data_IF_285405776723
#
_entry.id   IF_285405776723
#
_cell.length_a   1.000
_cell.length_b   1.000
_cell.length_c   1.000
_cell.angle_alpha   90.00
_cell.angle_beta   90.00
_cell.angle_gamma   90.00
#
_symmetry.space_group_name_H-M   'P 1'
#
loop_
_entity.id
_entity.type
_entity.pdbx_description
1 polymer ?
#
# COMPACT_ATOMS: atom_id res chain seq x y z
N UNK A 1 12.24 -10.95 -14.60
CA UNK A 1 11.37 -12.36 -15.06
C UNK A 1 11.38 -12.86 -15.88
N UNK A 2 11.24 -13.61 -16.34
CA UNK A 2 11.60 -14.30 -17.71
C UNK A 2 10.13 -14.09 -18.39
N UNK A 3 8.96 -14.57 -17.86
CA UNK A 3 7.65 -14.19 -18.34
C UNK A 3 7.03 -12.74 -18.61
N UNK A 4 7.66 -11.87 -17.47
CA UNK A 4 7.35 -10.40 -18.32
C UNK A 4 8.25 -10.46 -19.47
N UNK A 5 9.76 -10.42 -19.85
CA UNK A 5 9.99 -10.30 -20.86
C UNK A 5 9.46 -10.80 -21.67
N UNK A 6 8.88 -12.13 -21.83
CA UNK A 6 8.58 -12.91 -22.90
C UNK A 6 6.95 -12.29 -23.15
N UNK A 7 6.48 -11.71 -22.46
CA UNK A 7 5.10 -10.30 -22.56
C UNK A 7 5.79 -9.36 -23.06
N UNK A 8 6.82 -9.32 -23.31
CA UNK A 8 7.02 -8.05 -24.10
C UNK A 8 7.34 -6.63 -23.33
N UNK A 9 7.26 -6.73 -22.11
CA UNK A 9 7.82 -5.57 -20.98
C UNK A 9 8.89 -5.72 -20.35
N UNK A 10 9.54 -4.03 -21.13
CA UNK A 10 10.77 -3.76 -20.46
C UNK A 10 11.22 -3.78 -19.01
N UNK A 11 12.36 -3.83 -19.03
CA UNK A 11 12.92 -3.73 -17.49
C UNK A 11 13.61 -2.34 -17.63
N UNK A 12 13.01 -0.91 -17.15
CA UNK A 12 13.97 0.19 -17.40
C UNK A 12 14.31 0.77 -15.76
N UNK A 13 15.62 1.35 -15.17
CA UNK A 13 15.68 2.39 -14.44
C UNK A 13 14.59 3.67 -14.40
N UNK A 14 14.27 3.28 -13.04
CA UNK A 14 13.31 4.32 -12.40
C UNK A 14 12.93 5.78 -13.15
N UNK A 15 14.39 6.68 -13.16
CA UNK A 15 14.08 7.92 -13.89
C UNK A 15 14.64 7.70 -15.41
N UNK A 16 14.44 6.87 -16.25
CA UNK A 16 13.83 6.53 -17.63
C UNK A 16 12.34 6.11 -17.85
N UNK A 17 11.94 5.49 -16.89
CA UNK A 17 10.80 5.25 -16.69
C UNK A 17 9.99 6.58 -16.76
N UNK A 18 10.28 7.18 -15.84
CA UNK A 18 9.60 8.99 -15.38
C UNK A 18 9.85 9.84 -16.65
N UNK A 19 10.96 9.76 -17.56
CA UNK A 19 10.87 10.58 -18.58
C UNK A 19 10.67 9.79 -19.90
N UNK A 20 10.11 8.90 -19.77
CA UNK A 20 9.24 8.21 -21.27
C UNK A 20 8.67 8.20 -21.17
N UNK A 21 7.18 7.53 -19.94
CA UNK A 21 6.08 6.87 -19.95
C UNK A 21 5.36 8.49 -19.79
N UNK A 22 3.79 8.24 -20.36
CA UNK A 22 2.41 9.29 -20.11
C UNK A 22 1.78 8.69 -19.57
N UNK A 23 1.78 7.05 -18.78
CA UNK A 23 1.40 7.03 -17.80
C UNK A 23 2.30 6.39 -16.72
N UNK A 24 2.15 6.72 -15.70
CA UNK A 24 2.54 6.39 -14.25
C UNK A 24 2.16 5.63 -13.43
N UNK A 25 2.21 4.28 -13.09
CA UNK A 25 1.43 3.74 -12.13
C UNK A 25 2.27 3.32 -11.04
N UNK A 26 1.86 3.40 -9.60
CA UNK A 26 2.94 2.44 -8.62
C UNK A 26 1.91 1.74 -8.01
N UNK A 27 3.26 0.44 -8.34
CA UNK A 27 2.56 -0.89 -7.44
C UNK A 27 3.84 -1.70 -6.46
N UNK A 28 4.13 -0.33 -5.52
CA UNK A 28 5.65 -0.97 -5.04
C UNK A 28 4.66 -0.81 -3.40
N UNK A 29 5.34 -1.65 -2.44
CA UNK A 29 5.05 -1.55 -0.76
C UNK A 29 5.91 -0.41 -0.09
N UNK A 30 5.28 -0.08 0.66
CA UNK A 30 5.97 1.46 1.43
C UNK A 30 6.94 0.74 2.61
N UNK A 31 8.51 0.89 2.59
CA UNK A 31 9.43 0.66 2.93
C UNK A 31 10.42 1.50 2.93
N UNK A 32 11.70 0.97 3.91
CA UNK A 32 12.70 1.94 3.92
C UNK A 32 13.59 2.04 2.27
N UNK A 33 12.68 1.71 1.24
CA UNK A 33 13.57 2.20 0.10
C UNK A 33 12.73 2.60 -0.81
N UNK A 34 11.52 2.32 -0.99
CA UNK A 34 10.29 2.68 -1.30
C UNK A 34 9.57 4.46 -0.99
N UNK A 35 10.20 4.33 0.93
CA UNK A 35 9.56 5.86 1.21
C UNK A 35 10.21 7.09 0.36
N UNK A 36 9.40 8.07 -0.64
CA UNK A 36 10.08 9.22 -0.49
C UNK A 36 10.38 8.99 -2.23
N UNK A 37 10.24 7.76 -2.64
CA UNK A 37 11.13 7.29 -3.92
C UNK A 37 10.16 8.45 -5.01
N UNK A 38 9.40 8.73 -5.15
CA UNK A 38 8.99 9.81 -5.96
C UNK A 38 8.81 11.54 -5.19
N UNK A 39 10.32 11.83 -5.72
CA UNK A 39 10.67 13.11 -4.99
C UNK A 39 10.46 13.99 -5.61
N UNK A 40 10.53 15.44 -5.44
CA UNK A 40 10.25 16.58 -6.26
C UNK A 40 11.43 16.58 -7.62
N UNK A 41 12.34 15.59 -7.65
CA UNK A 41 13.37 15.81 -8.54
C UNK A 41 12.77 14.73 -9.62
N UNK A 42 12.45 13.57 -8.80
CA UNK A 42 12.01 12.59 -9.68
C UNK A 42 10.33 12.83 -10.41
N UNK A 43 9.82 13.85 -9.85
CA UNK A 43 8.45 14.67 -10.64
C UNK A 43 8.66 15.30 -11.52
N UNK A 44 10.11 15.95 -11.72
CA UNK A 44 10.44 17.00 -12.31
C UNK A 44 11.31 16.59 -14.05
N UNK A 45 11.86 14.62 -13.68
CA UNK A 45 11.58 14.35 -14.72
C UNK A 45 10.68 13.67 -15.57
N UNK A 46 9.50 13.67 -14.92
CA UNK A 46 7.95 13.36 -15.90
C UNK A 46 7.70 14.50 -16.92
N UNK A 47 6.97 13.58 -18.20
CA UNK A 47 7.04 14.63 -19.28
C UNK A 47 5.64 15.51 -18.76
N UNK A 48 5.33 16.56 -19.19
CA UNK A 48 4.25 17.65 -19.26
C UNK A 48 2.91 16.72 -19.33
N UNK A 49 2.90 15.92 -20.75
CA UNK A 49 1.62 15.34 -20.70
C UNK A 49 1.58 14.01 -19.98
N UNK A 50 2.02 13.53 -18.74
CA UNK A 50 1.75 12.50 -17.99
C UNK A 50 1.03 12.52 -16.94
N UNK A 51 0.44 11.59 -16.79
CA UNK A 51 -0.62 11.31 -15.98
C UNK A 51 0.02 10.19 -14.70
N UNK A 52 -0.62 10.81 -13.68
CA UNK A 52 1.14 9.98 -12.30
C UNK A 52 -0.98 9.21 -11.82
N UNK A 53 -0.33 7.68 -11.56
CA UNK A 53 -1.15 7.15 -10.74
C UNK A 53 -0.83 6.74 -9.23
N UNK A 54 -1.29 6.81 -8.73
CA UNK A 54 -0.70 6.14 -7.24
C UNK A 54 -2.25 5.86 -6.21
N UNK A 55 -1.77 3.88 -6.64
CA UNK A 55 -2.71 3.10 -5.65
C UNK A 55 -2.19 2.15 -4.83
N UNK A 56 -1.19 2.64 -4.42
CA UNK A 56 -0.36 1.69 -3.26
C UNK A 56 0.04 2.45 -2.37
N UNK A 57 0.71 3.14 -1.69
CA UNK A 57 1.10 3.95 -0.15
C UNK A 57 1.09 5.93 -0.56
N UNK A 58 0.79 6.76 0.18
CA UNK A 58 1.20 7.82 0.14
C UNK A 58 2.53 8.24 -0.11
N UNK A 59 3.42 7.87 1.71
CA UNK A 59 4.32 8.07 1.72
C UNK A 59 5.47 7.63 0.82
N UNK A 60 5.39 7.49 -0.56
CA UNK A 60 6.22 6.88 -1.52
C UNK A 60 6.31 7.85 -2.20
N UNK A 61 5.27 9.12 -2.27
CA UNK A 61 5.18 9.96 -3.30
C UNK A 61 5.14 11.25 -2.08
N UNK A 62 6.23 12.11 -2.68
CA UNK A 62 6.32 13.92 -1.95
C UNK A 62 4.83 14.80 -2.40
N UNK A 63 3.84 14.75 -1.64
CA UNK A 63 2.62 14.80 -2.39
C UNK A 63 2.90 16.64 -2.28
N UNK A 64 3.53 17.44 -1.63
CA UNK A 64 3.49 18.60 -1.74
C UNK A 64 4.06 18.78 -3.12
N UNK A 65 5.49 18.29 -3.37
CA UNK A 65 5.83 18.73 -4.73
C UNK A 65 4.90 18.11 -5.82
N UNK A 66 4.23 16.72 -5.81
CA UNK A 66 3.45 16.35 -6.69
C UNK A 66 1.98 17.33 -7.39
N UNK A 67 1.64 18.27 -5.69
CA UNK A 67 0.27 19.23 -5.72
C UNK A 67 0.69 20.68 -6.58
N UNK A 68 2.13 21.12 -6.18
CA UNK A 68 2.80 22.09 -6.95
C UNK A 68 2.85 21.88 -8.29
N UNK A 69 3.51 20.27 -8.92
CA UNK A 69 3.81 20.14 -9.92
C UNK A 69 2.28 20.44 -11.23
N UNK A 70 1.39 20.02 -10.36
CA UNK A 70 0.04 19.55 -11.28
C UNK A 70 -0.91 21.11 -11.18
N UNK A 71 -0.56 22.10 -9.90
CA UNK A 71 -0.81 23.57 -9.50
C UNK A 71 0.20 24.43 -11.20
N UNK A 72 0.94 24.18 -11.03
CA UNK A 72 2.42 24.93 -11.99
C UNK A 72 1.77 23.99 -13.93
N UNK A 73 1.18 22.90 -13.40
CA UNK A 73 0.62 22.62 -15.30
C UNK A 73 2.16 21.53 -15.81
N UNK A 74 3.06 21.36 -14.94
CA UNK A 74 4.39 20.79 -14.91
C UNK A 74 3.85 19.24 -15.52
N UNK A 75 3.08 18.96 -14.91
CA UNK A 75 2.25 17.12 -15.71
C UNK A 75 0.76 17.37 -15.65
N UNK A 76 0.32 16.18 -16.83
CA UNK A 76 -1.25 16.67 -17.06
C UNK A 76 -2.39 16.48 -15.78
N UNK A 77 -1.94 15.45 -15.42
CA UNK A 77 -2.68 14.73 -14.09
C UNK A 77 -2.16 14.06 -13.40
N UNK A 78 -3.16 14.36 -12.06
CA UNK A 78 -2.89 12.68 -11.12
C UNK A 78 -4.33 11.92 -10.74
N UNK A 79 -3.97 11.08 -10.85
CA UNK A 79 -5.34 9.64 -10.14
C UNK A 79 -4.80 9.30 -8.18
N UNK A 80 -4.99 9.62 -7.84
CA UNK A 80 -4.48 9.45 -6.05
C UNK A 80 -5.68 8.56 -4.96
N UNK A 81 -5.65 7.15 -4.55
CA UNK A 81 -6.10 6.90 -3.89
C UNK A 81 -5.82 6.40 -2.38
N UNK A 82 -4.55 7.07 -2.24
CA UNK A 82 -3.57 6.93 -0.69
C UNK A 82 -2.96 8.16 -0.56
N UNK A 83 -2.78 8.57 0.91
CA UNK A 83 -2.46 9.95 1.17
C UNK A 83 -1.24 9.19 2.51
N UNK A 84 -0.43 10.47 2.74
CA UNK A 84 0.52 10.08 3.79
C UNK A 84 -0.28 10.12 5.02
N UNK A 85 -1.14 10.41 5.11
CA UNK A 85 -1.76 10.21 6.35
C UNK A 85 -3.27 9.60 6.00
N UNK A 86 -3.95 8.23 6.04
CA UNK A 86 -4.79 7.41 6.27
C UNK A 86 -6.07 8.63 7.07
N UNK A 87 -7.80 8.54 6.67
CA UNK A 87 -8.85 9.07 7.33
C UNK A 87 -8.60 9.05 8.37
N UNK A 88 -8.46 10.51 9.30
CA UNK A 88 -9.66 11.45 8.66
C UNK A 88 -8.20 12.55 7.80
N UNK A 89 -8.33 12.64 6.86
CA UNK A 89 -7.44 13.30 5.94
C UNK A 89 -7.01 14.96 6.46
N UNK A 90 -6.50 15.18 6.18
CA UNK A 90 -6.42 17.04 6.78
C UNK A 90 -6.61 17.81 6.06
N UNK A 91 -7.18 18.69 6.77
CA UNK A 91 -8.12 19.73 5.15
C UNK A 91 -6.92 20.86 4.73
N UNK A 92 -5.45 20.64 4.93
CA UNK A 92 -4.49 21.08 4.35
C UNK A 92 -3.54 20.08 3.52
N UNK A 93 -4.02 19.37 3.34
CA UNK A 93 -3.41 18.32 2.80
C UNK A 93 -3.22 18.84 0.74
N UNK A 94 -2.34 19.39 0.56
CA UNK A 94 -1.92 20.18 -0.77
C UNK A 94 -2.86 19.57 -1.92
N UNK A 95 -2.65 18.07 -1.86
CA UNK A 95 -3.29 17.16 -3.20
C UNK A 95 -4.96 17.70 -3.24
N UNK A 96 -5.37 17.77 -2.02
CA UNK A 96 -7.15 17.99 -1.81
C UNK A 96 -7.84 19.07 -2.76
N UNK A 97 -6.54 20.13 -2.97
CA UNK A 97 -6.32 21.75 -3.62
C UNK A 97 -5.47 21.71 -4.89
N UNK A 98 -5.09 21.10 -5.31
CA UNK A 98 -4.53 20.45 -6.42
C UNK A 98 -5.14 20.52 -7.90
N UNK A 99 -4.83 20.96 -9.03
CA UNK A 99 -5.52 21.16 -10.09
C UNK A 99 -5.37 19.61 -10.91
N UNK A 100 -6.23 19.18 -11.49
CA UNK A 100 -6.22 18.12 -12.36
C UNK A 100 -5.91 16.82 -12.16
N UNK A 101 -6.99 16.32 -10.54
CA UNK A 101 -6.73 15.58 -10.05
C UNK A 101 -8.24 14.41 -9.72
N UNK A 102 -8.16 13.10 -9.55
CA UNK A 102 -8.62 12.38 -9.42
C UNK A 102 -8.49 11.79 -8.32
N UNK A 103 -9.31 12.03 -6.94
CA UNK A 103 -8.62 11.88 -5.61
C UNK A 103 -10.03 10.50 -5.07
N UNK A 104 -9.19 9.29 -3.96
CA UNK A 104 -10.75 8.38 -3.78
C UNK A 104 -9.73 8.02 -2.26
N UNK A 105 -10.71 8.02 -1.77
CA UNK A 105 -10.15 7.20 -0.15
C UNK A 105 -9.89 5.94 0.19
N UNK A 106 -8.75 5.65 -0.61
CA UNK A 106 -8.11 3.88 -0.67
C UNK A 106 -9.56 3.29 -0.66
N UNK A 107 -9.77 3.25 -1.82
CA UNK A 107 -11.06 2.46 -2.41
C UNK A 107 -10.95 1.53 -3.73
N UNK A 108 -9.74 2.05 -4.42
CA UNK A 108 -9.20 1.03 -5.58
C UNK A 108 -9.20 -0.02 -5.85
N UNK A 109 -9.74 -0.96 -4.70
CA UNK A 109 -9.64 -2.35 -4.31
C UNK A 109 -11.27 -2.88 -4.68
N UNK A 110 -11.63 -1.64 -4.14
CA UNK A 110 -13.65 -1.94 -3.71
C UNK A 110 -14.15 -2.02 -5.21
N UNK A 111 -14.11 -3.10 -5.81
CA UNK A 111 -15.23 -3.73 -6.53
C UNK A 111 -15.62 -5.43 -6.38
N UNK A 112 -16.56 -5.15 -7.16
CA UNK A 112 -17.62 -6.11 -6.41
C UNK A 112 -17.06 -7.80 -6.75
N UNK A 113 -15.98 -7.93 -7.74
CA UNK A 113 -15.28 -9.39 -8.15
C UNK A 113 -14.19 -8.91 -7.06
N UNK A 114 -13.37 -8.68 -6.86
CA UNK A 114 -12.21 -7.99 -5.82
C UNK A 114 -12.46 -8.47 -4.37
N UNK A 115 -13.65 -7.90 -4.16
CA UNK A 115 -14.63 -8.25 -2.95
C UNK A 115 -14.96 -9.57 -2.48
N UNK A 116 -15.66 -10.51 -3.40
CA UNK A 116 -15.72 -11.57 -3.61
C UNK A 116 -14.70 -12.24 -3.81
N UNK A 117 -13.67 -12.39 -4.46
CA UNK A 117 -12.07 -12.86 -4.06
C UNK A 117 -11.06 -12.59 -3.03
N UNK A 118 -11.53 -11.34 -2.17
CA UNK A 118 -10.76 -10.90 -1.18
C UNK A 118 -11.75 -12.21 -0.38
N UNK A 119 -12.52 -12.23 -0.07
CA UNK A 119 -13.57 -12.92 1.08
C UNK A 119 -13.61 -14.69 0.59
N UNK A 120 -12.81 -15.13 -0.29
CA UNK A 120 -13.09 -16.20 -0.10
C UNK A 120 -11.30 -16.82 -0.13
N UNK A 121 -10.34 -15.52 -0.18
CA UNK A 121 -8.80 -16.14 0.27
C UNK A 121 -8.85 -15.44 1.85
N UNK A 122 -9.67 -14.67 2.24
CA UNK A 122 -9.49 -14.58 4.17
C UNK A 122 -10.19 -16.06 4.18
N UNK A 123 -11.27 -16.89 3.82
CA UNK A 123 -11.85 -17.17 4.94
C UNK A 123 -11.30 -18.33 4.65
N UNK A 124 -11.05 -18.84 3.38
CA UNK A 124 -9.78 -20.33 3.36
C UNK A 124 -9.10 -20.42 3.84
N UNK A 125 -7.91 -18.82 3.94
CA UNK A 125 -6.74 -18.98 5.50
C UNK A 125 -7.29 -19.32 6.56
N UNK A 126 -8.41 -18.70 6.75
CA UNK A 126 -8.54 -18.94 8.42
C UNK A 126 -9.43 -20.45 8.35
N UNK A 127 -10.46 -20.80 7.87
CA UNK A 127 -10.36 -22.30 7.82
C UNK A 127 -9.32 -23.44 7.36
N UNK A 128 -8.71 -23.24 6.92
CA UNK A 128 -6.96 -23.62 6.65
C UNK A 128 -6.17 -23.84 7.95
N UNK A 129 -6.19 -22.80 8.85
CA UNK A 129 -5.45 -22.45 9.97
C UNK A 129 -6.12 -23.46 11.15
N UNK A 130 -7.40 -22.76 10.76
CA UNK A 130 -8.34 -23.63 12.39
C UNK A 130 -8.28 -25.50 12.08
N UNK A 131 -7.57 -26.16 10.99
CA UNK A 131 -7.67 -27.39 10.62
C UNK A 131 -6.17 -27.81 10.46
N UNK A 132 -5.08 -27.04 11.04
CA UNK A 132 -4.14 -27.24 11.55
C UNK A 132 -3.12 -27.25 9.36
N UNK A 133 -3.79 -26.45 8.62
CA UNK A 133 -3.12 -26.77 7.63
C UNK A 133 -3.01 -25.46 7.15
N UNK A 134 -2.09 -24.81 7.36
CA UNK A 134 -1.76 -23.26 7.18
C UNK A 134 -1.22 -22.98 5.35
N UNK A 135 -1.05 -24.05 5.19
CA UNK A 135 -0.05 -24.30 3.79
C UNK A 135 -1.21 -24.76 2.59
N UNK A 136 -2.36 -24.81 3.10
CA UNK A 136 -3.53 -24.87 2.04
C UNK A 136 -4.53 -23.97 1.58
N UNK A 137 -4.53 -22.80 2.15
CA UNK A 137 -5.06 -21.38 1.80
C UNK A 137 -3.66 -20.57 0.56
N UNK A 138 -4.28 -19.92 -0.50
CA UNK A 138 -3.68 -19.41 -1.19
C UNK A 138 -2.23 -18.77 -0.96
N UNK A 139 -1.22 -19.12 -1.68
CA UNK A 139 -0.10 -18.87 -1.96
C UNK A 139 0.40 -17.67 -1.65
N UNK A 140 0.34 -16.92 -0.53
CA UNK A 140 0.86 -15.60 -0.09
C UNK A 140 1.90 -15.81 0.10
N UNK A 141 2.30 -16.16 -0.68
CA UNK A 141 4.16 -16.37 -0.52
C UNK A 141 4.91 -14.91 0.74
N UNK A 142 5.20 -16.10 1.90
CA UNK A 142 6.04 -14.83 2.82
C UNK A 142 5.28 -14.53 3.76
N UNK A 143 3.50 -14.46 4.47
CA UNK A 143 3.12 -14.52 5.23
C UNK A 143 3.36 -15.55 6.97
N UNK A 144 4.80 -14.21 7.59
CA UNK A 144 5.22 -15.36 8.04
C UNK A 144 4.08 -15.12 9.55
N UNK A 145 3.52 -15.57 9.91
CA UNK A 145 2.68 -15.47 11.67
C UNK A 145 3.61 -15.90 12.75
N UNK A 146 3.90 -14.81 13.06
CA UNK A 146 4.74 -15.32 14.54
C UNK A 146 3.58 -14.91 15.89
N UNK A 147 3.11 -15.73 16.41
CA UNK A 147 2.85 -16.47 17.44
C UNK A 147 3.90 -15.42 18.43
N UNK A 148 3.08 -14.58 19.41
CA UNK A 148 4.65 -14.12 19.99
C UNK A 148 3.83 -14.88 21.60
N UNK A 149 5.13 -15.69 21.67
CA UNK A 149 4.83 -16.77 23.23
C UNK A 149 5.47 -15.89 24.14
N UNK A 150 4.61 -16.55 25.67
CA UNK A 150 5.64 -15.89 26.44
C UNK A 150 6.68 -16.58 26.91
N UNK A 151 7.19 -16.02 28.16
CA UNK A 151 8.59 -16.86 28.46
C UNK A 151 8.19 -18.32 28.78
N UNK A 152 6.95 -18.98 28.78
CA UNK A 152 6.48 -20.44 29.10
C UNK A 152 6.43 -21.40 27.96
N UNK A 153 6.65 -20.51 26.56
CA UNK A 153 6.00 -20.96 25.36
C UNK A 153 4.80 -20.88 24.99
N UNK A 154 3.89 -20.46 25.83
CA UNK A 154 2.66 -20.61 25.85
C UNK A 154 2.82 -19.21 24.84
N UNK A 155 1.21 -19.49 23.74
CA UNK A 155 0.98 -18.39 22.96
C UNK A 155 0.70 -17.12 23.91
N UNK A 156 1.08 -15.70 24.00
CA UNK A 156 0.37 -15.09 24.87
C UNK A 156 -0.84 -15.02 24.32
N UNK A 157 -1.79 -14.57 25.29
CA UNK A 157 -3.01 -14.37 24.88
C UNK A 157 -3.23 -12.66 24.24
N UNK A 158 -2.09 -12.24 23.95
CA UNK A 158 -2.53 -10.82 23.97
C UNK A 158 -1.99 -10.36 22.40
N UNK A 159 -1.35 -11.07 21.59
CA UNK A 159 -1.01 -10.73 19.52
C UNK A 159 -0.75 -11.62 19.15
N UNK A 160 -1.44 -11.81 18.30
CA UNK A 160 -0.89 -12.30 16.46
C UNK A 160 -0.19 -11.45 15.65
N UNK A 161 0.95 -11.68 15.34
CA UNK A 161 1.76 -10.69 14.47
C UNK A 161 1.73 -11.33 12.94
N UNK A 162 0.78 -10.45 12.34
CA UNK A 162 1.25 -10.72 10.55
C UNK A 162 2.23 -10.20 10.17
N UNK A 163 3.25 -10.54 9.43
CA UNK A 163 4.00 -10.02 8.12
C UNK A 163 4.28 -9.86 7.02
N UNK A 164 4.15 -9.05 6.19
CA UNK A 164 3.49 -9.10 4.80
C UNK A 164 4.46 -8.58 4.20
N UNK A 165 5.60 -9.24 3.66
CA UNK A 165 6.85 -8.08 3.18
C UNK A 165 7.35 -6.71 4.37
N UNK A 166 7.30 -6.95 5.25
CA UNK A 166 8.18 -5.59 6.04
C UNK A 166 6.56 -4.49 6.93
N UNK A 167 5.30 -5.10 6.24
CA UNK A 167 4.16 -4.38 6.71
C UNK A 167 3.78 -5.68 8.13
N UNK A 168 3.88 -4.85 9.55
CA UNK A 168 3.60 -5.88 10.44
C UNK A 168 2.29 -5.01 10.44
N UNK A 169 1.03 -6.00 10.77
CA UNK A 169 -0.33 -6.02 10.84
C UNK A 169 0.23 -6.41 12.76
N UNK A 170 -0.20 -5.79 13.20
CA UNK A 170 -0.57 -6.40 14.66
C UNK A 170 -2.19 -6.31 14.75
N UNK A 171 -2.49 -7.36 15.26
CA UNK A 171 -3.60 -8.10 15.84
C UNK A 171 -3.62 -8.06 17.27
N UNK A 172 -4.24 -6.61 18.25
CA UNK A 172 -4.42 -6.42 19.04
C UNK A 172 -5.57 -7.54 19.36
N UNK A 173 -5.40 -8.47 20.89
CA UNK A 173 -6.81 -8.87 21.29
C UNK A 173 -6.77 -8.11 21.89
N UNK A 174 -8.35 -7.55 22.67
CA UNK A 174 -9.50 -6.93 23.30
C UNK A 174 -8.57 -7.08 24.94
N UNK A 175 -7.98 -6.81 25.61
CA UNK A 175 -7.89 -7.33 27.29
C UNK A 175 -8.95 -6.68 27.84
N UNK A 176 -9.56 -7.80 28.67
CA UNK A 176 -10.68 -7.89 29.09
C UNK A 176 -10.77 -6.81 30.54
N UNK A 177 -9.34 -6.21 30.58
CA UNK A 177 -9.01 -5.82 31.87
C UNK A 177 -8.90 -4.25 31.20
N UNK A 178 -9.64 -3.19 31.89
CA UNK A 178 -10.26 -2.42 31.99
C UNK A 178 -8.96 -0.77 31.73
N UNK A 179 -8.95 -0.63 30.64
CA UNK A 179 -8.40 0.98 29.88
C UNK A 179 -9.32 1.59 29.00
N UNK A 180 -9.68 2.76 29.52
CA UNK A 180 -11.28 2.73 28.57
C UNK A 180 -10.91 3.54 27.40
N UNK A 181 -9.41 3.10 26.75
CA UNK A 181 -8.28 3.58 25.32
C UNK A 181 -8.72 1.88 24.97
N UNK A 182 -9.24 0.72 25.23
CA UNK A 182 -9.62 -0.27 24.31
C UNK A 182 -8.39 -1.14 23.91
N UNK A 183 -6.86 -0.25 23.57
CA UNK A 183 -5.88 -1.39 22.59
C UNK A 183 -4.65 -0.68 23.63
N UNK A 184 -3.66 -1.11 23.98
CA UNK A 184 -2.58 -1.39 24.65
C UNK A 184 -1.36 -1.10 23.00
N UNK A 185 -0.57 -0.08 23.72
CA UNK A 185 0.18 -0.14 21.96
C UNK A 185 1.69 -1.23 22.01
#
# INVERSE_FOLDING_TARGET
REEVKAAGIAYKPLDDLLRECDIISLHTPNNKETRGMISAEKIALMKKSAIFINCARGLIVDSKALAQALNEGRIAGAAVDVFDCEPPIPTEEPLLHAKNTLLTPHVAFLSEEAMVRRAEIEFSNVYAYLNGKPEAGTKVQDVKIQAVVDKNNDVADEAVRWSVDDDELILLKKNDDEDESGYTK
#
